data_IF_516415000836
#
_entry.id   IF_516415000836
#
_cell.length_a   1.000
_cell.length_b   1.000
_cell.length_c   1.000
_cell.angle_alpha   90.00
_cell.angle_beta   90.00
_cell.angle_gamma   90.00
#
_symmetry.space_group_name_H-M   'P 1'
#
loop_
_entity.id
_entity.type
_entity.pdbx_description
1 polymer ?
#
# COMPACT_ATOMS: atom_id res chain seq x y z
N UNK A 1 22.99 19.97 7.19
CA UNK A 1 22.53 19.07 7.50
C UNK A 1 22.91 18.38 7.48
N UNK A 2 23.63 17.33 8.10
CA UNK A 2 24.90 16.04 7.35
C UNK A 2 23.80 14.93 6.88
N UNK A 3 23.46 14.57 5.63
CA UNK A 3 22.70 13.93 5.57
C UNK A 3 23.15 12.35 4.95
N UNK A 4 23.78 12.07 6.15
CA UNK A 4 24.10 10.85 6.52
C UNK A 4 22.70 10.48 7.75
N UNK A 5 22.58 11.46 8.57
CA UNK A 5 21.67 11.15 10.13
C UNK A 5 20.08 11.44 10.00
N UNK A 6 19.73 11.86 8.53
CA UNK A 6 18.23 12.89 8.35
C UNK A 6 18.15 12.02 7.14
N UNK A 7 16.58 11.65 6.35
CA UNK A 7 15.88 11.43 5.52
C UNK A 7 14.29 12.61 5.58
N UNK A 8 14.16 12.97 4.50
CA UNK A 8 12.89 14.03 4.67
C UNK A 8 12.32 13.93 3.46
N UNK A 9 11.23 13.08 3.09
CA UNK A 9 10.37 12.30 2.31
C UNK A 9 9.30 13.68 2.20
N UNK A 10 8.58 13.76 0.86
CA UNK A 10 7.48 14.45 1.00
C UNK A 10 6.74 14.55 -0.68
N UNK A 11 5.55 14.24 -0.19
CA UNK A 11 4.46 13.55 -0.96
C UNK A 11 3.45 14.54 -0.71
N UNK A 12 3.18 15.52 -1.82
CA UNK A 12 2.17 16.75 -1.76
C UNK A 12 2.24 17.66 -0.70
N UNK A 13 1.26 17.08 0.16
CA UNK A 13 1.06 17.93 1.67
C UNK A 13 1.72 17.14 3.16
N UNK A 14 2.00 15.88 2.71
CA UNK A 14 2.10 14.73 3.65
C UNK A 14 3.79 14.53 3.20
N UNK A 15 4.48 14.74 4.82
CA UNK A 15 5.71 14.41 5.20
C UNK A 15 6.12 13.04 5.53
N UNK A 16 7.08 12.79 5.53
CA UNK A 16 7.92 11.89 6.15
C UNK A 16 9.12 12.14 6.69
N UNK A 17 9.71 12.46 8.18
CA UNK A 17 10.88 12.42 8.65
C UNK A 17 11.40 11.32 9.43
N UNK A 18 13.14 11.12 9.13
CA UNK A 18 13.57 9.63 9.59
C UNK A 18 14.69 10.38 10.17
N UNK A 19 14.83 10.02 11.24
CA UNK A 19 15.98 10.76 11.89
C UNK A 19 16.44 9.46 12.71
N UNK A 20 17.89 9.29 13.12
CA UNK A 20 18.61 8.59 14.26
C UNK A 20 18.23 9.96 15.31
N UNK A 21 18.45 11.19 15.37
CA UNK A 21 18.41 12.18 16.23
C UNK A 21 16.96 12.32 17.18
N UNK A 22 16.38 12.06 18.23
CA UNK A 22 15.33 12.76 18.87
C UNK A 22 15.40 14.16 18.83
N UNK A 23 16.24 14.88 18.79
CA UNK A 23 16.36 16.37 18.70
C UNK A 23 15.93 16.62 17.74
N UNK A 24 16.55 16.22 16.45
CA UNK A 24 16.30 16.61 14.89
C UNK A 24 14.57 16.50 15.04
N UNK A 25 13.62 14.83 15.39
CA UNK A 25 12.89 15.09 15.28
C UNK A 25 11.77 15.88 15.70
N UNK A 26 11.84 16.40 17.28
CA UNK A 26 11.41 17.23 17.88
C UNK A 26 11.25 18.54 16.69
N UNK A 27 12.79 18.75 16.78
CA UNK A 27 12.65 20.20 16.04
C UNK A 27 12.04 20.46 14.63
N UNK A 28 11.59 19.41 13.99
CA UNK A 28 10.56 19.73 13.33
C UNK A 28 9.62 19.25 13.49
N UNK A 29 9.14 18.51 14.03
CA UNK A 29 7.80 18.37 14.85
C UNK A 29 7.40 19.79 15.03
N UNK A 30 8.12 20.72 15.51
CA UNK A 30 8.06 22.15 16.17
C UNK A 30 7.75 23.25 15.78
N UNK A 31 8.65 23.24 14.13
CA UNK A 31 8.39 23.83 13.08
C UNK A 31 7.24 23.65 11.96
N UNK A 32 6.85 22.48 11.69
CA UNK A 32 5.76 22.11 11.50
C UNK A 32 4.06 22.29 11.89
N UNK A 33 4.60 22.46 13.27
CA UNK A 33 3.52 22.99 13.82
C UNK A 33 3.17 24.65 14.76
N UNK A 34 4.46 25.44 14.22
CA UNK A 34 4.72 26.75 14.07
C UNK A 34 4.10 26.98 13.44
N UNK A 35 2.88 28.28 13.77
CA UNK A 35 1.64 28.58 12.69
C UNK A 35 2.64 29.63 11.79
N UNK A 36 2.43 29.63 10.72
CA UNK A 36 3.11 30.80 9.69
C UNK A 36 1.71 31.16 9.02
N UNK A 37 1.51 32.12 9.67
CA UNK A 37 0.48 33.26 9.02
C UNK A 37 0.65 33.75 7.28
N UNK A 38 1.67 33.94 7.15
CA UNK A 38 2.10 34.27 5.98
C UNK A 38 1.80 33.30 4.53
N UNK A 39 1.56 32.11 4.99
CA UNK A 39 1.09 31.20 4.11
C UNK A 39 -0.16 30.51 4.25
N UNK A 40 -1.19 30.94 5.10
CA UNK A 40 -2.40 30.79 5.86
C UNK A 40 -2.37 29.29 5.91
N UNK A 41 -1.32 28.49 6.16
CA UNK A 41 -1.61 26.41 6.09
C UNK A 41 -1.29 26.77 7.60
N UNK A 42 -1.88 25.42 8.25
CA UNK A 42 -1.69 25.32 9.55
C UNK A 42 -1.83 23.37 9.36
N UNK A 43 -0.66 22.97 10.00
CA UNK A 43 -0.85 21.03 10.32
C UNK A 43 -1.70 20.80 11.39
N UNK A 44 -2.60 19.82 10.74
CA UNK A 44 -3.33 19.49 11.88
C UNK A 44 -2.60 18.16 12.56
N UNK A 45 -2.45 18.79 13.74
CA UNK A 45 -2.15 17.79 15.41
C UNK A 45 -2.33 16.40 15.32
N UNK A 46 -4.11 15.88 14.83
CA UNK A 46 -4.40 14.35 15.02
C UNK A 46 -4.45 14.04 13.64
N UNK A 47 -3.64 14.34 12.40
CA UNK A 47 -2.85 13.77 11.73
C UNK A 47 -1.62 13.62 11.37
N UNK A 48 -0.78 14.06 12.88
CA UNK A 48 1.29 13.96 12.93
C UNK A 48 0.89 13.01 13.78
N UNK A 49 2.04 12.30 13.27
CA UNK A 49 2.26 10.85 14.34
C UNK A 49 3.95 10.80 14.78
N UNK A 50 4.09 10.18 15.12
CA UNK A 50 5.93 10.06 16.35
C UNK A 50 5.82 8.40 16.42
N UNK A 51 7.02 7.63 16.59
CA UNK A 51 7.53 6.68 16.81
C UNK A 51 8.19 6.61 18.71
N UNK A 52 8.11 7.50 18.55
CA UNK A 52 8.02 7.88 20.50
C UNK A 52 7.22 8.88 21.31
N UNK A 53 6.87 9.01 22.56
CA UNK A 53 6.61 10.39 23.09
C UNK A 53 7.22 11.72 22.78
N UNK A 54 6.46 12.14 22.59
CA UNK A 54 6.48 13.87 22.25
C UNK A 54 5.27 14.81 22.53
N UNK A 55 6.11 16.01 22.85
CA UNK A 55 5.06 17.15 23.22
C UNK A 55 5.92 19.02 22.38
N UNK A 56 4.50 19.04 21.89
CA UNK A 56 5.35 20.53 21.35
C UNK A 56 5.83 21.62 22.86
N UNK A 57 6.19 22.97 22.47
CA UNK A 57 6.73 23.64 23.68
C UNK A 57 5.53 24.14 23.82
N UNK A 58 4.29 24.40 23.20
CA UNK A 58 2.89 24.30 23.98
C UNK A 58 2.13 23.87 24.19
N UNK A 59 2.76 22.49 24.86
CA UNK A 59 1.95 21.37 25.48
C UNK A 59 1.09 20.74 24.60
N UNK A 60 0.98 20.15 23.51
CA UNK A 60 0.04 19.95 22.67
C UNK A 60 1.00 18.17 22.46
N UNK A 61 0.22 17.29 23.00
CA UNK A 61 0.88 15.92 22.30
C UNK A 61 1.17 15.50 20.79
N UNK A 62 1.72 15.10 20.66
CA UNK A 62 1.85 14.38 19.33
C UNK A 62 1.37 12.64 19.05
N UNK A 63 0.20 12.32 18.42
CA UNK A 63 -0.26 10.91 18.58
C UNK A 63 0.75 9.78 18.43
N UNK A 64 1.51 8.77 19.15
CA UNK A 64 2.20 8.08 19.32
C UNK A 64 1.94 7.01 18.62
N UNK A 65 2.87 6.17 17.84
CA UNK A 65 2.86 4.53 17.09
C UNK A 65 4.15 3.23 17.84
N UNK A 66 4.04 2.34 17.91
CA UNK A 66 4.90 1.94 18.60
C UNK A 66 5.62 0.15 17.33
N UNK A 67 4.72 0.07 16.02
CA UNK A 67 4.62 -0.91 15.48
C UNK A 67 4.65 -0.68 13.84
N UNK A 68 3.64 -0.25 13.47
CA UNK A 68 3.08 0.25 12.22
C UNK A 68 3.35 2.00 12.04
N UNK A 69 4.23 2.54 10.58
CA UNK A 69 3.92 4.13 11.30
C UNK A 69 3.04 4.33 9.70
N UNK A 70 1.88 4.59 9.74
CA UNK A 70 0.97 4.70 8.03
C UNK A 70 2.22 5.92 7.18
N UNK A 71 1.87 6.03 5.99
CA UNK A 71 2.82 7.03 4.88
C UNK A 71 2.03 6.84 3.44
N UNK A 72 1.44 7.79 2.67
CA UNK A 72 0.82 7.55 1.47
C UNK A 72 0.24 6.05 0.79
N UNK A 73 -0.09 5.44 1.75
CA UNK A 73 -1.14 4.04 1.46
C UNK A 73 -0.20 3.14 1.57
N UNK A 74 1.07 2.93 2.24
CA UNK A 74 1.82 2.08 2.69
C UNK A 74 1.99 2.03 4.59
N UNK A 75 2.87 1.19 4.85
CA UNK A 75 3.16 0.68 6.27
C UNK A 75 4.56 0.85 6.58
N UNK A 76 5.08 1.39 7.54
CA UNK A 76 6.44 0.85 7.07
C UNK A 76 6.44 0.33 8.74
N UNK A 77 7.29 -1.33 9.39
CA UNK A 77 7.08 -1.75 10.22
C UNK A 77 8.20 -1.32 11.39
N UNK A 78 7.94 -0.66 12.28
CA UNK A 78 9.44 0.09 13.28
C UNK A 78 10.81 -0.44 13.84
N UNK A 79 10.27 -1.67 13.57
CA UNK A 79 10.73 -2.77 14.22
C UNK A 79 11.38 -2.71 13.15
N UNK A 80 11.24 -3.83 12.02
CA UNK A 80 11.99 -4.47 11.14
C UNK A 80 12.35 -3.34 9.72
N UNK A 81 11.82 -2.41 9.78
CA UNK A 81 11.70 -1.55 8.73
C UNK A 81 11.35 -2.04 7.60
N UNK A 82 10.18 -2.79 7.17
CA UNK A 82 9.92 -3.66 6.18
C UNK A 82 8.57 -3.07 5.96
N UNK A 83 8.28 -3.11 4.73
CA UNK A 83 6.80 -2.12 3.84
C UNK A 83 6.02 -2.91 3.35
N UNK A 84 4.65 -2.74 4.05
CA UNK A 84 3.70 -3.40 4.12
C UNK A 84 2.83 -2.85 3.03
N UNK A 85 1.79 -3.56 2.86
CA UNK A 85 0.60 -2.77 2.08
C UNK A 85 -0.45 -2.55 3.30
N UNK A 86 -1.24 -1.75 2.75
CA UNK A 86 -2.44 -0.61 3.68
C UNK A 86 -3.52 -2.03 4.05
N UNK A 87 -3.67 -2.97 3.44
CA UNK A 87 -4.80 -3.58 3.05
C UNK A 87 -5.74 -4.15 4.06
N UNK A 88 -4.79 -4.43 5.70
CA UNK A 88 -6.15 -4.40 6.80
C UNK A 88 -5.93 -3.69 7.55
N UNK A 89 -4.97 -2.73 7.38
CA UNK A 89 -5.47 -1.30 8.40
C UNK A 89 -6.33 -0.13 7.71
N UNK A 90 -6.51 -0.16 7.22
CA UNK A 90 -7.50 0.54 6.19
C UNK A 90 -9.11 -0.36 6.53
N UNK A 91 -10.02 0.97 7.13
CA UNK A 91 -11.42 0.61 7.23
C UNK A 91 -12.17 0.10 5.88
N UNK A 92 -11.23 0.19 4.96
CA UNK A 92 -11.66 -0.02 3.34
C UNK A 92 -12.13 -1.55 2.96
N UNK A 93 -12.06 -2.63 3.95
CA UNK A 93 -12.62 -3.77 3.71
C UNK A 93 -14.59 -3.38 4.21
N UNK A 94 -14.24 -2.75 4.69
CA UNK A 94 -16.40 -2.33 5.21
C UNK A 94 -16.88 -1.75 4.21
N UNK A 95 -16.21 -1.00 3.12
CA UNK A 95 -17.10 -0.24 1.98
C UNK A 95 -16.54 -0.52 0.86
N UNK A 96 -15.80 -1.69 0.62
CA UNK A 96 -15.38 -2.09 -0.97
C UNK A 96 -16.03 -1.55 -2.28
N UNK A 97 -17.15 -1.98 -1.91
CA UNK A 97 -18.74 -1.73 -2.85
C UNK A 97 -18.21 -0.07 -3.38
N UNK A 98 -18.16 0.46 -2.27
CA UNK A 98 -18.08 2.05 -2.26
C UNK A 98 -17.00 2.70 -3.30
N UNK A 99 -15.77 1.77 -3.10
CA UNK A 99 -14.77 2.12 -4.14
C UNK A 99 -15.16 1.69 -5.33
N UNK A 100 -16.25 1.08 -5.88
CA UNK A 100 -16.04 0.24 -7.32
C UNK A 100 -16.52 1.28 -8.36
N UNK A 101 -16.37 1.32 -9.24
CA UNK A 101 -16.35 1.80 -10.41
C UNK A 101 -16.91 0.51 -11.63
N UNK A 102 -18.56 0.45 -11.85
CA UNK A 102 -19.19 -1.17 -12.09
C UNK A 102 -19.11 -0.81 -14.04
N UNK A 103 -19.34 -0.88 -14.73
CA UNK A 103 -18.96 -0.78 -15.90
C UNK A 103 -20.18 -2.05 -16.57
N UNK A 104 -21.69 -1.70 -16.82
CA UNK A 104 -22.76 -2.27 -17.32
C UNK A 104 -22.11 -2.48 -19.00
N UNK A 105 -21.78 -3.27 -19.67
CA UNK A 105 -21.63 -3.48 -20.86
C UNK A 105 -22.02 -4.51 -21.27
N UNK A 106 -22.03 -4.32 -23.27
CA UNK A 106 -22.49 -5.97 -24.09
C UNK A 106 -21.25 -6.61 -24.39
N UNK A 107 -20.15 -6.43 -23.42
CA UNK A 107 -19.02 -7.17 -23.15
C UNK A 107 -18.44 -7.63 -21.89
N UNK A 108 -19.30 -8.08 -21.01
CA UNK A 108 -19.02 -8.06 -19.48
C UNK A 108 -17.77 -8.73 -19.24
N UNK A 109 -17.93 -9.91 -19.92
CA UNK A 109 -16.74 -11.18 -19.29
C UNK A 109 -15.29 -10.26 -19.54
N UNK A 110 -15.18 -9.46 -20.88
CA UNK A 110 -14.09 -9.11 -21.23
C UNK A 110 -13.46 -7.60 -20.01
N UNK A 111 -14.46 -6.98 -19.64
CA UNK A 111 -14.56 -6.34 -18.41
C UNK A 111 -13.78 -6.42 -17.81
N UNK A 112 -14.96 -7.59 -16.99
CA UNK A 112 -14.95 -8.21 -15.80
C UNK A 112 -13.16 -9.16 -15.26
N UNK A 113 -12.84 -9.66 -16.72
CA UNK A 113 -11.41 -9.92 -16.52
C UNK A 113 -10.45 -8.53 -16.32
N UNK A 114 -9.91 -8.07 -17.77
CA UNK A 114 -9.55 -6.62 -17.57
C UNK A 114 -9.32 -5.81 -15.73
N UNK A 115 -10.88 -6.08 -15.32
CA UNK A 115 -11.05 -5.53 -13.90
C UNK A 115 -10.14 -6.26 -12.85
N UNK A 116 -10.43 -7.27 -12.62
CA UNK A 116 -9.91 -8.34 -11.74
C UNK A 116 -7.84 -7.89 -12.55
N UNK A 117 -7.95 -8.24 -13.28
CA UNK A 117 -6.38 -7.38 -12.96
C UNK A 117 -5.57 -6.25 -12.87
N UNK A 118 -6.77 -5.15 -13.53
CA UNK A 118 -6.48 -4.04 -12.56
C UNK A 118 -5.94 -3.55 -11.32
N UNK A 119 -7.02 -4.42 -10.55
CA UNK A 119 -7.10 -4.86 -9.05
C UNK A 119 -5.82 -5.26 -8.31
N UNK A 120 -5.19 -6.49 -9.28
CA UNK A 120 -3.75 -6.91 -8.78
C UNK A 120 -2.79 -6.00 -8.84
N UNK A 121 -3.18 -5.66 -10.05
CA UNK A 121 -1.63 -4.91 -10.81
C UNK A 121 -1.37 -3.24 -9.77
N UNK A 122 -2.02 -3.12 -9.39
CA UNK A 122 -2.60 -1.64 -8.77
C UNK A 122 -1.60 -1.80 -7.67
N UNK A 123 -1.27 -2.86 -7.15
CA UNK A 123 -0.80 -2.90 -5.57
C UNK A 123 0.77 -3.48 -6.11
N UNK A 124 1.42 -4.26 -7.04
CA UNK A 124 2.25 -5.35 -7.39
C UNK A 124 3.26 -3.76 -7.55
N UNK A 125 3.59 -3.25 -6.64
CA UNK A 125 4.72 -2.12 -6.86
C UNK A 125 5.94 -2.97 -6.46
N UNK A 126 7.04 -2.63 -6.55
CA UNK A 126 8.58 -2.68 -6.25
C UNK A 126 9.09 -3.00 -5.08
N UNK A 127 8.47 -1.79 -4.00
CA UNK A 127 8.75 -2.08 -3.16
C UNK A 127 7.77 -3.22 -2.08
N UNK A 128 7.32 -3.55 -2.12
CA UNK A 128 6.19 -5.06 -1.26
C UNK A 128 7.05 -5.72 -2.03
N UNK A 129 7.73 -6.42 -2.72
CA UNK A 129 8.29 -6.91 -3.68
C UNK A 129 9.67 -7.32 -3.10
N UNK A 130 10.26 -6.25 -2.69
CA UNK A 130 12.27 -6.34 -3.18
C UNK A 130 11.76 -7.06 -1.37
N UNK A 131 12.73 -8.49 -1.65
CA UNK A 131 13.31 -9.38 -0.57
C UNK A 131 14.84 -8.59 -0.09
N UNK A 132 15.35 -7.60 -0.71
CA UNK A 132 16.31 -6.57 -0.44
C UNK A 132 15.83 -6.21 0.96
N UNK A 133 14.96 -5.36 0.70
CA UNK A 133 13.70 -4.76 1.42
C UNK A 133 13.40 -4.95 2.80
N UNK A 134 12.20 -6.32 2.00
CA UNK A 134 11.39 -6.87 2.84
C UNK A 134 11.88 -8.18 3.38
N UNK A 135 11.91 -9.05 4.63
CA UNK A 135 11.90 -10.76 4.52
C UNK A 135 10.50 -11.15 3.46
N UNK A 136 11.58 -12.43 3.32
CA UNK A 136 10.33 -13.06 2.37
C UNK A 136 9.00 -13.87 2.47
N UNK A 137 8.79 -13.40 3.91
CA UNK A 137 7.69 -13.96 5.01
C UNK A 137 6.82 -12.52 4.46
N UNK A 138 7.28 -11.11 4.60
CA UNK A 138 6.29 -9.82 4.39
C UNK A 138 6.29 -9.87 2.85
N UNK A 139 7.09 -10.26 1.87
CA UNK A 139 6.77 -10.34 0.54
C UNK A 139 5.41 -11.46 0.09
N UNK A 140 6.07 -12.52 0.47
CA UNK A 140 4.64 -13.40 0.59
C UNK A 140 3.36 -13.11 1.23
N UNK A 141 3.64 -12.51 2.59
CA UNK A 141 1.94 -11.27 3.08
C UNK A 141 1.50 -10.21 2.66
N UNK A 142 2.93 -9.31 1.40
CA UNK A 142 2.11 -8.49 0.67
C UNK A 142 0.97 -8.82 -0.52
N UNK A 143 1.91 -9.94 -1.36
CA UNK A 143 1.59 -10.60 -2.55
C UNK A 143 -0.14 -11.41 -1.78
N UNK A 144 -0.27 -11.87 -0.71
CA UNK A 144 -1.43 -12.69 -0.40
C UNK A 144 -2.30 -11.64 0.23
N UNK A 145 -1.70 -10.33 0.48
CA UNK A 145 -3.01 -9.17 0.78
C UNK A 145 -3.34 -8.86 -0.69
N UNK A 146 -2.61 -8.64 -1.54
CA UNK A 146 -2.95 -8.55 -2.79
C UNK A 146 -4.11 -9.18 -3.83
N UNK A 147 -4.02 -10.28 -3.46
CA UNK A 147 -4.77 -10.94 -3.80
C UNK A 147 -6.30 -10.83 -3.29
N UNK A 148 -6.17 -11.20 -1.87
CA UNK A 148 -7.29 -11.04 -0.89
C UNK A 148 -8.19 -9.64 -1.45
N UNK A 149 -7.05 -8.51 -1.52
CA UNK A 149 -7.71 -7.26 -1.89
C UNK A 149 -8.51 -7.25 -2.96
N UNK A 150 -8.27 -7.93 -4.26
CA UNK A 150 -8.75 -7.89 -5.63
C UNK A 150 -9.58 -9.04 -5.99
N UNK A 151 -9.48 -10.17 -5.07
CA UNK A 151 -10.95 -10.93 -4.76
C UNK A 151 -11.72 -10.90 -3.94
N UNK A 152 -11.88 -9.70 -3.01
CA UNK A 152 -12.82 -9.02 -2.17
C UNK A 152 -13.67 -8.02 -3.33
N UNK A 153 -12.67 -7.07 -3.72
CA UNK A 153 -13.34 -6.18 -4.84
C UNK A 153 -13.86 -6.89 -6.39
N UNK A 154 -13.46 -8.52 -6.74
CA UNK A 154 -13.77 -9.16 -7.42
C UNK A 154 -15.53 -9.51 -7.30
N UNK A 155 -15.87 -10.01 -5.82
CA UNK A 155 -16.59 -10.84 -5.62
C UNK A 155 -18.01 -9.50 -5.26
N UNK A 156 -17.82 -8.26 -4.78
CA UNK A 156 -18.54 -7.23 -4.65
C UNK A 156 -18.56 -6.78 -6.29
N UNK A 157 -17.80 -6.31 -7.25
CA UNK A 157 -18.04 -6.38 -8.53
C UNK A 157 -19.06 -7.12 -9.23
N UNK A 158 -18.83 -8.37 -8.83
CA UNK A 158 -19.76 -9.63 -9.33
C UNK A 158 -21.10 -9.25 -8.98
N UNK A 159 -21.16 -8.87 -7.65
CA UNK A 159 -22.28 -9.09 -6.90
C UNK A 159 -23.04 -7.47 -7.55
N UNK A 160 -22.51 -6.72 -7.84
CA UNK A 160 -22.77 -5.17 -8.51
C UNK A 160 -23.57 -5.41 -10.17
N UNK A 161 -22.52 -6.05 -10.76
CA UNK A 161 -22.79 -6.23 -11.80
C UNK A 161 -23.56 -7.34 -12.54
N UNK A 162 -23.91 -8.35 -12.13
CA UNK A 162 -24.42 -9.55 -12.92
C UNK A 162 -26.55 -9.76 -11.42
N UNK A 163 -26.28 -8.50 -10.63
CA UNK A 163 -27.52 -8.62 -9.50
C UNK A 163 -27.23 -9.96 -8.69
N UNK A 164 -26.15 -11.02 -8.11
CA UNK A 164 -25.80 -11.93 -7.36
C UNK A 164 -26.16 -13.11 -8.82
N UNK A 165 -26.40 -13.11 -9.26
CA UNK A 165 -26.79 -14.31 -10.63
C UNK A 165 -24.98 -14.90 -11.09
N UNK A 166 -24.22 -14.86 -10.35
CA UNK A 166 -22.79 -15.71 -10.58
C UNK A 166 -22.62 -16.94 -10.79
N UNK A 167 -23.50 -17.41 -10.65
CA UNK A 167 -23.34 -18.88 -10.98
C UNK A 167 -23.80 -19.69 -12.25
N UNK A 168 -24.43 -18.53 -12.95
CA UNK A 168 -24.94 -18.89 -14.70
C UNK A 168 -23.62 -19.15 -15.40
N UNK A 169 -22.20 -18.83 -15.20
CA UNK A 169 -21.16 -18.93 -15.99
C UNK A 169 -20.15 -19.14 -15.10
N UNK A 170 -20.39 -20.56 -13.69
CA UNK A 170 -18.84 -20.49 -12.85
C UNK A 170 -17.54 -20.96 -13.56
N UNK A 171 -17.51 -21.66 -14.71
CA UNK A 171 -16.52 -22.27 -15.37
C UNK A 171 -15.37 -20.85 -16.00
N UNK A 172 -16.26 -19.78 -16.48
CA UNK A 172 -16.08 -18.96 -17.15
C UNK A 172 -15.09 -18.17 -16.10
N UNK A 173 -15.58 -18.17 -14.71
CA UNK A 173 -15.54 -17.40 -13.51
C UNK A 173 -14.02 -17.87 -12.81
N UNK A 174 -14.15 -19.47 -13.06
CA UNK A 174 -13.17 -19.78 -11.81
C UNK A 174 -12.05 -20.02 -13.34
N UNK A 175 -11.86 -19.44 -14.85
CA UNK A 175 -10.76 -19.85 -15.95
C UNK A 175 -10.88 -17.88 -15.77
N UNK A 176 -10.83 -16.91 -15.62
CA UNK A 176 -11.12 -15.85 -15.15
C UNK A 176 -9.85 -15.82 -13.55
N UNK A 177 -10.14 -16.21 -12.83
CA UNK A 177 -9.20 -15.73 -11.35
C UNK A 177 -8.12 -17.03 -12.23
N UNK A 178 -7.82 -18.21 -12.48
CA UNK A 178 -6.37 -18.75 -13.00
C UNK A 178 -6.08 -18.04 -13.81
N UNK A 179 -6.82 -17.34 -14.98
CA UNK A 179 -5.91 -16.60 -15.56
C UNK A 179 -4.73 -14.95 -14.73
N UNK A 180 -6.01 -14.44 -13.47
CA UNK A 180 -5.21 -14.01 -12.91
C UNK A 180 -4.23 -13.77 -12.05
N UNK A 181 -4.07 -15.44 -11.37
CA UNK A 181 -2.81 -15.61 -10.29
C UNK A 181 -1.63 -15.84 -11.95
N UNK A 182 -1.98 -16.39 -12.39
CA UNK A 182 -1.19 -16.34 -13.74
C UNK A 182 -0.80 -14.90 -13.84
N UNK A 183 -1.31 -14.07 -14.44
CA UNK A 183 -0.96 -12.88 -14.67
C UNK A 183 -0.27 -11.65 -13.47
N UNK A 184 -1.01 -12.55 -12.59
CA UNK A 184 -0.29 -11.42 -10.88
C UNK A 184 1.58 -11.99 -10.62
N UNK A 185 1.66 -13.19 -11.15
CA UNK A 185 3.12 -13.63 -11.09
C UNK A 185 3.87 -12.92 -12.01
N UNK A 186 3.46 -12.81 -13.48
CA UNK A 186 3.57 -12.76 -14.29
C UNK A 186 4.63 -11.03 -13.92
N UNK A 187 3.34 -9.86 -13.85
CA UNK A 187 3.66 -9.03 -13.37
C UNK A 187 4.52 -8.55 -12.63
N UNK A 188 4.45 -9.62 -11.32
CA UNK A 188 5.46 -9.12 -10.15
C UNK A 188 6.59 -8.95 -10.38
N UNK A 189 7.35 -10.59 -11.26
CA UNK A 189 8.46 -10.85 -12.15
C UNK A 189 8.90 -9.94 -13.09
N UNK A 190 7.45 -9.33 -13.84
CA UNK A 190 8.23 -8.00 -15.10
C UNK A 190 8.02 -6.49 -14.09
N UNK A 191 7.86 -5.87 -13.10
CA UNK A 191 7.46 -5.06 -12.28
C UNK A 191 8.82 -4.80 -11.58
N UNK A 192 9.89 -5.89 -10.75
CA UNK A 192 10.78 -5.71 -10.61
C UNK A 192 11.68 -5.72 -11.42
N UNK A 193 12.03 -6.20 -12.80
CA UNK A 193 12.82 -5.87 -13.56
C UNK A 193 12.92 -4.82 -14.63
N UNK A 194 12.18 -3.51 -13.98
CA UNK A 194 11.74 -2.76 -14.57
C UNK A 194 12.99 -1.67 -14.32
N UNK A 195 13.53 -0.32 -15.39
CA UNK A 195 14.59 0.08 -15.01
C UNK A 195 14.47 1.21 -13.58
N UNK A 196 13.72 1.18 -13.04
CA UNK A 196 13.65 1.83 -11.98
C UNK A 196 14.20 0.88 -10.51
N UNK A 197 13.06 -0.42 -10.88
CA UNK A 197 13.61 -1.13 -9.58
C UNK A 197 15.17 -2.18 -10.39
N UNK A 198 15.49 -2.45 -11.34
CA UNK A 198 17.16 -2.55 -11.34
C UNK A 198 17.94 -1.33 -10.76
N UNK A 199 17.55 -0.29 -11.26
CA UNK A 199 18.43 1.04 -10.56
C UNK A 199 18.61 1.37 -9.35
N UNK A 200 17.67 0.60 -8.24
CA UNK A 200 17.51 0.32 -7.18
C UNK A 200 17.82 -1.25 -6.50
N UNK A 201 18.59 -1.68 -7.66
CA UNK A 201 19.16 -2.66 -7.12
C UNK A 201 18.13 -4.26 -6.62
N UNK A 202 16.84 -3.82 -6.82
CA UNK A 202 15.55 -5.00 -6.81
C UNK A 202 15.87 -6.44 -6.77
N UNK A 203 15.63 -6.83 -5.26
CA UNK A 203 15.81 -8.52 -5.87
C UNK A 203 14.14 -9.28 -5.09
N UNK A 204 13.40 -9.71 -6.39
CA UNK A 204 12.57 -10.82 -5.80
C UNK A 204 12.75 -12.56 -6.45
N UNK A 205 13.32 -12.61 -5.19
CA UNK A 205 13.62 -14.05 -4.92
C UNK A 205 12.32 -15.10 -4.34
N UNK A 206 11.11 -14.68 -5.07
CA UNK A 206 9.99 -15.97 -5.04
C UNK A 206 9.63 -16.24 -6.36
N UNK A 207 9.57 -17.62 -6.24
CA UNK A 207 9.24 -18.40 -7.58
C UNK A 207 7.58 -18.27 -7.81
N UNK A 208 7.72 -18.38 -8.91
CA UNK A 208 6.10 -18.42 -9.01
C UNK A 208 5.13 -19.99 -8.48
N UNK A 209 6.11 -21.24 -8.15
CA UNK A 209 5.49 -21.92 -7.23
C UNK A 209 4.97 -21.70 -6.26
N UNK A 210 6.04 -20.87 -6.07
CA UNK A 210 5.86 -20.30 -3.82
C UNK A 210 4.45 -19.29 -4.31
N UNK A 211 4.43 -18.58 -5.19
CA UNK A 211 3.11 -17.39 -5.33
C UNK A 211 1.63 -18.37 -5.27
N UNK A 212 1.52 -19.54 -6.06
CA UNK A 212 0.67 -20.20 -6.39
C UNK A 212 0.03 -20.94 -4.87
N UNK A 213 1.40 -21.06 -3.67
CA UNK A 213 1.18 -22.15 -2.48
C UNK A 213 0.86 -21.02 -1.29
N UNK A 214 0.86 -20.08 -1.52
CA UNK A 214 1.11 -18.97 0.09
C UNK A 214 -0.49 -18.55 -0.26
#
# INVERSE_FOLDING_TARGET
MDSSETLLLRYIDDFLFITTKKDKAQQFMEIMHKAHPEFGCSVNISKSLSNFSMSLLDGRAIPETYRDFPWCGFVIDLKRLEIKNTLFQNRSITYVADSLSVNISQTPGKHLRSKLFQYIKAKCHPIFLDTKVNSVFCVLSNIYDNFCSAAMRFCSYLNIAFDGKIYRNAKFIVGVVEDAVCFGAHIMHNRTRRSIAVLNSCEFRISTKEIHRY
#
